data_IF_300411306274
#
_entry.id   IF_300411306274
#
_cell.length_a   1.000
_cell.length_b   1.000
_cell.length_c   1.000
_cell.angle_alpha   90.00
_cell.angle_beta   90.00
_cell.angle_gamma   90.00
#
_symmetry.space_group_name_H-M   'P 1'
#
loop_
_entity.id
_entity.type
_entity.pdbx_description
1 polymer ?
#
# COMPACT_ATOMS: atom_id res chain seq x y z
N UNK A 1 -21.55 22.40 -10.50
CA UNK A 1 -20.49 22.17 -10.02
C UNK A 1 -19.94 20.51 -11.04
N UNK A 2 -18.87 21.07 -11.85
CA UNK A 2 -18.09 19.67 -12.47
C UNK A 2 -17.51 19.17 -11.31
N UNK A 3 -17.94 18.01 -11.26
CA UNK A 3 -17.04 16.61 -10.38
C UNK A 3 -16.03 15.57 -10.80
N UNK A 4 -15.22 15.65 -10.40
CA UNK A 4 -14.17 14.79 -11.41
C UNK A 4 -13.65 13.51 -10.39
N UNK A 5 -13.41 13.81 -9.13
CA UNK A 5 -12.69 12.61 -8.34
C UNK A 5 -14.22 12.26 -7.05
N UNK A 6 -13.77 10.92 -6.49
CA UNK A 6 -13.90 10.59 -5.39
C UNK A 6 -13.22 10.83 -4.15
N UNK A 7 -13.33 11.18 -2.81
CA UNK A 7 -12.89 11.18 -1.81
C UNK A 7 -13.86 10.09 -0.89
N UNK A 8 -13.69 8.81 -0.40
CA UNK A 8 -14.37 8.42 0.31
C UNK A 8 -13.45 7.18 1.73
N UNK A 9 -13.78 8.05 2.54
CA UNK A 9 -13.42 7.04 4.57
C UNK A 9 -14.54 6.56 4.92
N UNK A 10 -14.15 4.80 4.92
CA UNK A 10 -14.80 4.06 5.59
C UNK A 10 -14.30 3.54 6.47
N UNK A 11 -15.14 3.04 7.27
CA UNK A 11 -15.11 2.37 8.82
C UNK A 11 -14.61 1.01 8.59
N UNK A 12 -13.44 0.25 9.24
CA UNK A 12 -12.65 -0.62 9.15
C UNK A 12 -13.79 -2.33 8.88
N UNK A 13 -14.41 -2.05 9.87
CA UNK A 13 -15.68 -3.25 10.15
C UNK A 13 -16.61 -3.13 8.90
N UNK A 14 -16.48 -2.43 7.78
CA UNK A 14 -17.52 -2.07 6.66
C UNK A 14 -16.83 -3.27 5.65
N UNK A 15 -17.59 -3.99 5.30
CA UNK A 15 -17.16 -5.13 4.19
C UNK A 15 -17.09 -4.96 2.92
N UNK A 16 -15.83 -5.88 2.14
CA UNK A 16 -15.56 -5.65 1.03
C UNK A 16 -17.08 -5.42 0.11
N UNK A 17 -17.08 -3.29 -0.45
CA UNK A 17 -18.16 -3.45 -1.35
C UNK A 17 -18.33 -2.92 -2.79
N UNK A 18 -19.11 -2.93 -3.62
CA UNK A 18 -18.77 -2.51 -4.89
C UNK A 18 -19.63 -0.96 -4.57
N UNK A 19 -19.61 -0.26 -5.24
CA UNK A 19 -20.26 1.31 -5.15
C UNK A 19 -20.72 1.75 -6.73
N UNK A 20 -21.88 1.97 -6.89
CA UNK A 20 -22.10 2.78 -7.95
C UNK A 20 -22.56 4.04 -8.22
N UNK A 21 -21.34 4.88 -8.58
CA UNK A 21 -21.88 6.27 -8.89
C UNK A 21 -22.87 7.17 -9.70
N UNK A 22 -23.87 7.78 -9.47
CA UNK A 22 -24.70 8.52 -10.70
C UNK A 22 -24.68 9.69 -10.22
N UNK A 23 -24.83 10.22 -11.40
CA UNK A 23 -25.24 12.12 -11.49
C UNK A 23 -26.72 12.53 -11.82
N UNK A 24 -27.31 13.48 -11.43
CA UNK A 24 -28.07 14.05 -11.79
C UNK A 24 -28.27 15.52 -11.83
N UNK A 25 -29.22 16.08 -12.55
CA UNK A 25 -29.44 17.58 -12.67
C UNK A 25 -30.87 18.13 -12.11
N UNK A 26 -31.76 17.10 -11.92
CA UNK A 26 -33.71 17.17 -11.68
C UNK A 26 -33.34 16.41 -10.07
N UNK A 27 -32.44 15.36 -10.01
CA UNK A 27 -32.79 14.32 -9.32
C UNK A 27 -33.71 13.35 -9.48
N UNK A 28 -34.29 13.19 -10.51
CA UNK A 28 -35.23 12.46 -11.18
C UNK A 28 -34.15 11.29 -11.82
N UNK A 29 -34.02 11.96 -13.40
CA UNK A 29 -32.85 11.30 -14.24
C UNK A 29 -31.45 11.40 -13.82
N UNK A 30 -31.19 9.69 -13.67
CA UNK A 30 -29.60 9.77 -12.94
C UNK A 30 -28.93 8.98 -14.24
N UNK A 31 -27.89 9.88 -14.56
CA UNK A 31 -26.49 9.10 -15.52
C UNK A 31 -25.23 8.30 -14.49
N UNK A 32 -25.55 7.51 -14.91
CA UNK A 32 -24.23 5.98 -14.63
C UNK A 32 -23.07 7.10 -14.78
N UNK A 33 -21.91 7.43 -13.70
CA UNK A 33 -20.28 7.86 -13.82
C UNK A 33 -19.79 7.10 -14.01
N UNK A 34 -19.24 6.17 -12.81
CA UNK A 34 -18.64 5.33 -12.42
C UNK A 34 -19.37 4.23 -11.41
N UNK A 35 -17.87 3.07 -11.52
CA UNK A 35 -18.57 1.56 -10.57
C UNK A 35 -16.99 1.45 -9.86
N UNK A 36 -16.72 1.67 -8.73
CA UNK A 36 -15.50 1.13 -7.46
C UNK A 36 -15.81 0.09 -6.37
N UNK A 37 -15.14 -1.26 -6.44
CA UNK A 37 -15.12 -1.56 -5.44
C UNK A 37 -13.77 -1.37 -3.94
N UNK A 38 -14.11 -1.36 -3.35
CA UNK A 38 -13.43 -1.78 -1.81
C UNK A 38 -13.34 -3.21 -1.59
N UNK A 39 -12.02 -3.76 -1.30
CA UNK A 39 -11.76 -5.11 -1.29
C UNK A 39 -11.10 -4.98 0.42
N UNK A 40 -11.77 -5.32 1.36
CA UNK A 40 -11.24 -5.28 2.24
C UNK A 40 -11.06 -6.86 2.96
N UNK A 41 -9.61 -7.09 3.18
CA UNK A 41 -9.57 -8.01 4.28
C UNK A 41 -9.52 -7.72 5.62
N UNK A 42 -10.01 -8.99 6.24
CA UNK A 42 -10.17 -9.08 7.64
C UNK A 42 -9.33 -8.23 8.51
N UNK A 43 -8.37 -7.85 8.51
CA UNK A 43 -6.93 -7.83 9.12
C UNK A 43 -6.20 -6.08 9.30
N UNK A 44 -6.72 -5.46 8.90
CA UNK A 44 -6.83 -3.86 9.09
C UNK A 44 -8.00 -3.29 9.47
N UNK A 45 -7.16 -2.57 11.09
CA UNK A 45 -8.61 -2.34 11.93
C UNK A 45 -8.54 -0.93 11.57
N UNK A 46 -7.99 -0.25 10.18
CA UNK A 46 -7.74 1.52 10.39
C UNK A 46 -8.57 1.52 9.59
N UNK A 47 -8.99 3.07 9.66
CA UNK A 47 -9.82 3.87 8.39
C UNK A 47 -9.31 3.84 7.07
N UNK A 48 -9.99 3.55 6.22
CA UNK A 48 -9.62 3.07 4.35
C UNK A 48 -9.89 4.76 4.02
N UNK A 49 -9.04 5.39 3.51
CA UNK A 49 -9.44 6.37 2.60
C UNK A 49 -9.13 5.41 1.21
N UNK A 50 -10.32 5.69 0.39
CA UNK A 50 -10.27 5.39 -1.45
C UNK A 50 -10.37 6.56 -2.15
N UNK A 51 -9.36 7.28 -3.00
CA UNK A 51 -9.34 7.95 -3.99
C UNK A 51 -9.75 7.43 -5.52
N UNK A 52 -10.59 8.05 -6.13
CA UNK A 52 -11.07 7.64 -6.78
C UNK A 52 -11.70 8.53 -8.01
N UNK A 53 -11.08 8.62 -9.15
CA UNK A 53 -11.42 9.26 -10.60
C UNK A 53 -11.97 8.73 -11.16
N UNK A 54 -12.90 9.46 -12.09
CA UNK A 54 -14.23 9.31 -12.96
C UNK A 54 -14.50 10.40 -14.11
N UNK A 55 -15.00 10.42 -15.23
CA UNK A 55 -15.33 11.50 -16.15
C UNK A 55 -16.30 12.43 -15.97
N UNK A 56 -15.88 14.03 -16.67
CA UNK A 56 -16.10 14.79 -16.01
C UNK A 56 -17.47 14.67 -15.90
N UNK A 57 -17.91 15.22 -14.60
CA UNK A 57 -19.66 15.37 -14.64
C UNK A 57 -19.95 16.83 -13.93
N UNK A 58 -20.81 17.42 -14.83
CA UNK A 58 -21.19 18.68 -14.22
C UNK A 58 -22.95 18.38 -13.98
N UNK A 59 -23.17 18.00 -12.55
CA UNK A 59 -24.44 17.46 -12.46
C UNK A 59 -24.74 18.60 -10.16
N UNK A 60 -25.88 18.50 -10.20
CA UNK A 60 -26.02 18.83 -9.02
C UNK A 60 -26.79 18.16 -7.80
N UNK A 61 -26.58 16.71 -8.20
CA UNK A 61 -27.09 16.18 -7.65
C UNK A 61 -26.38 14.82 -7.77
N UNK A 62 -25.72 13.85 -6.92
CA UNK A 62 -24.89 12.66 -6.59
C UNK A 62 -25.37 11.79 -5.90
N UNK A 63 -25.57 10.66 -6.56
CA UNK A 63 -26.08 9.41 -5.58
C UNK A 63 -25.00 7.91 -5.71
N UNK A 64 -24.54 7.95 -4.33
CA UNK A 64 -23.87 6.32 -4.30
C UNK A 64 -24.66 5.53 -4.08
N UNK A 65 -24.80 4.32 -5.14
CA UNK A 65 -25.92 3.15 -4.92
C UNK A 65 -24.49 2.26 -4.24
N UNK A 66 -25.00 1.62 -3.55
CA UNK A 66 -24.36 -0.09 -2.44
C UNK A 66 -25.15 -1.09 -3.46
N UNK A 67 -24.83 -1.58 -4.21
CA UNK A 67 -25.94 -2.92 -4.56
C UNK A 67 -25.88 -3.76 -3.38
N UNK A 68 -27.30 -4.22 -3.30
CA UNK A 68 -27.45 -5.62 -2.33
C UNK A 68 -26.14 -6.49 -2.90
N UNK A 69 -24.96 -6.50 -2.05
CA UNK A 69 -24.38 -7.76 -2.26
C UNK A 69 -24.78 -8.77 -1.17
N UNK A 70 -24.62 -10.50 -1.08
CA UNK A 70 -25.19 -11.30 -0.78
C UNK A 70 -24.96 -10.83 0.86
N UNK A 71 -25.83 -11.39 1.85
CA UNK A 71 -26.63 -10.80 3.29
C UNK A 71 -25.02 -10.83 3.87
N UNK A 72 -24.56 -9.38 4.18
CA UNK A 72 -23.55 -8.91 4.74
C UNK A 72 -24.57 -8.39 6.05
N UNK A 73 -24.45 -8.85 7.25
CA UNK A 73 -25.10 -8.84 8.38
C UNK A 73 -24.51 -7.24 8.44
N UNK A 74 -23.17 -6.61 8.40
CA UNK A 74 -22.50 -5.83 9.14
C UNK A 74 -22.93 -3.99 8.40
N UNK A 75 -23.48 -3.82 8.77
CA UNK A 75 -23.99 -2.27 8.75
C UNK A 75 -22.59 -1.58 8.18
N UNK A 76 -22.75 -0.55 6.80
CA UNK A 76 -21.91 0.04 6.49
C UNK A 76 -21.64 1.52 7.05
N UNK A 77 -20.68 2.23 7.65
CA UNK A 77 -20.34 3.13 8.35
C UNK A 77 -19.55 3.53 7.71
N UNK A 78 -19.84 5.31 7.11
CA UNK A 78 -19.02 6.33 6.31
C UNK A 78 -18.67 7.61 7.34
N UNK A 79 -17.15 7.67 7.22
CA UNK A 79 -16.53 8.70 7.78
C UNK A 79 -16.96 9.84 7.30
N UNK A 80 -16.10 10.02 6.30
CA UNK A 80 -16.27 10.93 5.02
C UNK A 80 -16.39 10.35 3.57
N UNK A 81 -16.90 11.62 3.00
CA UNK A 81 -17.11 11.27 1.47
C UNK A 81 -17.36 12.93 0.89
N UNK A 82 -16.40 12.63 0.04
CA UNK A 82 -15.83 14.04 -0.88
C UNK A 82 -15.94 13.86 -2.20
N UNK A 83 -16.62 14.62 -2.61
CA UNK A 83 -16.57 14.86 -4.25
C UNK A 83 -15.57 16.51 -4.58
N UNK A 84 -14.55 16.36 -5.43
CA UNK A 84 -13.71 17.30 -5.91
C UNK A 84 -13.56 17.15 -7.30
N UNK A 85 -13.52 18.93 -7.70
CA UNK A 85 -13.24 19.10 -9.20
C UNK A 85 -11.83 18.71 -9.60
N UNK A 86 -11.46 18.83 -8.62
CA UNK A 86 -9.58 18.27 -8.74
C UNK A 86 -9.68 16.86 -9.96
N UNK A 87 -9.21 16.48 -10.68
CA UNK A 87 -8.73 15.21 -11.07
C UNK A 87 -7.59 14.59 -10.31
N UNK A 88 -7.88 13.54 -9.28
CA UNK A 88 -6.87 12.98 -8.96
C UNK A 88 -6.83 11.73 -9.33
N UNK A 89 -5.45 10.88 -9.10
CA UNK A 89 -5.30 9.67 -9.39
C UNK A 89 -6.08 8.41 -8.86
N UNK A 90 -6.13 7.13 -9.31
CA UNK A 90 -6.76 6.07 -8.56
C UNK A 90 -6.17 5.75 -7.56
N UNK A 91 -5.99 5.87 -6.11
CA UNK A 91 -5.41 5.29 -5.12
C UNK A 91 -5.54 5.06 -4.11
N UNK A 92 -5.10 3.62 -3.38
CA UNK A 92 -5.77 3.83 -1.85
C UNK A 92 -4.56 4.80 -0.99
N UNK A 93 -4.99 5.52 -0.18
CA UNK A 93 -3.86 6.37 0.56
C UNK A 93 -3.33 5.71 1.03
N UNK A 94 -3.66 5.09 1.97
CA UNK A 94 -2.72 4.31 2.95
C UNK A 94 -1.34 3.24 2.61
N UNK A 95 -1.57 2.80 1.57
CA UNK A 95 -1.26 1.55 1.12
C UNK A 95 -0.39 1.95 -0.15
N UNK A 96 -0.24 3.36 -0.38
CA UNK A 96 0.14 3.66 -1.99
C UNK A 96 -0.20 2.54 -2.92
N UNK A 97 -1.72 1.81 -3.02
CA UNK A 97 -2.22 0.91 -3.85
C UNK A 97 -2.84 1.71 -5.08
N UNK A 98 -2.50 1.71 -6.59
CA UNK A 98 -3.54 1.48 -7.86
C UNK A 98 -4.04 0.60 -8.02
N UNK A 99 -5.15 0.92 -8.15
CA UNK A 99 -6.35 -0.53 -8.56
C UNK A 99 -5.84 -0.83 -9.41
N UNK A 100 -5.45 -2.07 -10.11
CA UNK A 100 -5.27 -2.59 -11.41
C UNK A 100 -6.81 -2.85 -12.21
N UNK A 101 -7.78 -2.79 -11.21
CA UNK A 101 -9.34 -3.40 -12.04
C UNK A 101 -9.53 -2.79 -13.23
N UNK A 102 -9.79 -3.43 -14.32
CA UNK A 102 -9.98 -3.31 -15.52
C UNK A 102 -11.35 -2.79 -16.10
N UNK A 103 -11.80 -2.56 -14.94
CA UNK A 103 -13.69 -2.11 -14.86
C UNK A 103 -13.59 -0.66 -14.40
N UNK A 104 -12.96 0.27 -13.75
CA UNK A 104 -12.64 1.38 -13.79
C UNK A 104 -12.19 2.60 -15.31
N UNK A 105 -13.36 3.38 -15.00
CA UNK A 105 -12.77 3.88 -16.23
C UNK A 105 -11.61 4.73 -15.73
N UNK A 106 -10.48 4.40 -16.85
CA UNK A 106 -9.28 4.86 -16.50
C UNK A 106 -9.14 6.61 -16.66
N UNK A 107 -8.67 7.18 -15.99
CA UNK A 107 -8.72 8.67 -15.97
C UNK A 107 -7.55 8.85 -16.81
N UNK A 108 -6.67 8.21 -16.79
CA UNK A 108 -5.39 8.76 -17.29
C UNK A 108 -5.37 8.77 -19.30
N UNK A 109 -6.68 8.03 -19.47
CA UNK A 109 -6.71 8.74 -21.34
C UNK A 109 -8.03 9.77 -21.01
N UNK A 110 -8.02 10.29 -20.25
CA UNK A 110 -8.82 11.80 -20.70
C UNK A 110 -8.11 13.04 -20.42
N UNK A 111 -7.71 14.18 -21.40
CA UNK A 111 -7.16 14.80 -21.05
C UNK A 111 -7.69 15.60 -19.72
N UNK A 112 -6.50 15.85 -19.33
CA UNK A 112 -6.86 17.06 -17.85
C UNK A 112 -6.19 18.33 -18.69
N UNK A 113 -7.25 19.07 -17.69
CA UNK A 113 -6.48 20.68 -17.97
C UNK A 113 -5.37 20.73 -16.93
N UNK A 114 -4.63 22.20 -18.14
CA UNK A 114 -3.22 22.25 -16.91
C UNK A 114 -3.74 22.72 -15.92
N UNK A 115 -4.58 23.34 -15.43
CA UNK A 115 -4.70 24.08 -13.66
C UNK A 115 -5.42 23.11 -12.85
N UNK A 116 -5.32 21.65 -13.40
CA UNK A 116 -5.66 20.57 -12.63
C UNK A 116 -4.23 19.88 -12.27
N UNK A 117 -3.20 20.00 -12.85
CA UNK A 117 -1.72 19.41 -12.82
C UNK A 117 -0.79 20.30 -11.60
N UNK A 118 0.05 19.91 -11.08
CA UNK A 118 1.17 20.47 -10.04
C UNK A 118 2.09 20.44 -10.81
N UNK A 119 2.72 21.75 -11.18
CA UNK A 119 3.60 21.84 -12.21
C UNK A 119 5.04 21.23 -10.95
N UNK A 120 6.12 20.61 -11.36
CA UNK A 120 7.06 20.13 -10.63
C UNK A 120 8.19 21.09 -10.32
N UNK A 121 8.00 21.89 -11.38
CA UNK A 121 8.80 23.54 -10.84
C UNK A 121 8.49 24.09 -9.52
N UNK A 122 7.16 23.92 -9.13
CA UNK A 122 6.66 25.18 -7.97
C UNK A 122 6.60 24.53 -6.78
N UNK A 123 6.44 23.11 -7.01
CA UNK A 123 6.84 22.31 -5.68
C UNK A 123 8.46 22.70 -4.85
N UNK A 124 8.25 23.33 -3.76
CA UNK A 124 9.27 23.80 -3.23
C UNK A 124 9.25 22.21 -1.90
N UNK A 125 10.57 21.92 -1.56
CA UNK A 125 10.95 21.20 -0.40
C UNK A 125 11.27 21.73 0.37
N UNK A 126 10.43 21.91 1.67
CA UNK A 126 10.99 22.39 2.91
C UNK A 126 11.44 21.63 4.41
N UNK A 127 11.72 20.42 3.82
CA UNK A 127 12.30 19.72 4.69
C UNK A 127 13.36 19.81 5.39
N UNK A 128 14.35 20.48 4.98
CA UNK A 128 15.50 21.35 5.75
C UNK A 128 15.34 22.20 6.90
N UNK A 129 13.94 22.91 6.65
CA UNK A 129 13.55 24.16 7.34
C UNK A 129 12.21 23.67 8.68
N UNK A 130 12.36 22.80 8.55
CA UNK A 130 11.40 21.74 9.90
C UNK A 130 11.82 21.21 11.00
N UNK A 131 11.53 22.23 11.95
CA UNK A 131 12.65 21.87 13.31
C UNK A 131 11.89 20.55 14.13
N UNK A 132 12.81 20.15 15.04
CA UNK A 132 12.87 19.05 15.79
C UNK A 132 11.32 18.92 16.57
N UNK A 133 10.51 20.28 16.93
CA UNK A 133 9.80 20.40 17.80
C UNK A 133 8.53 20.28 16.76
N UNK A 134 8.38 20.12 15.18
CA UNK A 134 7.99 20.27 14.37
C UNK A 134 7.11 21.55 13.67
N UNK A 135 7.99 22.40 13.96
CA UNK A 135 7.73 23.71 13.53
C UNK A 135 8.53 23.98 12.18
N UNK A 136 7.80 24.44 11.32
CA UNK A 136 8.15 25.39 10.16
C UNK A 136 8.69 26.48 10.10
N UNK A 137 9.91 26.91 10.20
CA UNK A 137 10.86 27.99 9.91
C UNK A 137 10.72 28.36 8.80
N UNK A 138 10.28 28.96 7.83
CA UNK A 138 10.41 29.18 6.22
C UNK A 138 9.36 30.65 5.99
N UNK A 139 9.91 31.46 5.43
CA UNK A 139 9.38 32.91 4.92
C UNK A 139 8.55 31.96 3.46
N UNK A 140 7.53 31.79 3.40
CA UNK A 140 6.79 31.52 1.42
C UNK A 140 6.43 32.84 1.08
N UNK A 141 7.43 32.51 -0.67
CA UNK A 141 6.78 33.72 -1.70
C UNK A 141 5.71 34.04 -1.46
N UNK A 142 5.05 35.41 -1.74
CA UNK A 142 3.91 35.89 -2.04
C UNK A 142 2.67 35.02 -3.00
N UNK A 143 1.54 34.39 -2.74
CA UNK A 143 1.06 33.71 -3.48
C UNK A 143 0.18 32.63 -2.30
N UNK A 144 -0.57 31.94 -2.83
CA UNK A 144 -1.41 31.17 -2.12
C UNK A 144 -0.83 29.43 -2.35
N UNK A 145 -0.65 29.09 -0.97
CA UNK A 145 0.06 27.64 -0.38
C UNK A 145 -0.75 26.77 -0.07
N UNK A 146 -0.28 25.50 -0.52
CA UNK A 146 -0.49 24.16 0.08
C UNK A 146 0.64 23.78 1.07
N UNK A 147 0.47 23.80 2.13
CA UNK A 147 1.70 22.66 2.88
C UNK A 147 1.74 21.56 3.13
N UNK A 148 1.96 20.35 2.47
CA UNK A 148 2.11 19.01 2.71
C UNK A 148 2.87 18.44 3.80
N UNK A 149 2.93 17.88 4.97
CA UNK A 149 3.32 17.71 5.63
C UNK A 149 3.73 15.48 6.02
N UNK A 150 4.77 15.19 5.07
CA UNK A 150 4.63 13.44 4.97
C UNK A 150 5.25 12.94 6.34
N UNK A 151 4.66 12.39 6.71
CA UNK A 151 5.35 10.99 8.05
C UNK A 151 4.82 9.89 7.74
N UNK A 152 6.19 9.21 8.52
CA UNK A 152 5.74 7.65 8.57
C UNK A 152 5.32 7.35 10.06
N UNK A 153 5.21 6.09 10.40
CA UNK A 153 4.70 5.56 11.88
C UNK A 153 4.73 4.26 11.51
N UNK A 154 4.84 3.13 13.05
CA UNK A 154 4.70 2.16 12.63
C UNK A 154 3.07 1.65 12.41
N UNK A 155 2.67 0.51 11.81
CA UNK A 155 1.55 0.30 11.35
C UNK A 155 0.79 -0.31 11.97
N UNK A 156 1.40 -0.81 13.57
CA UNK A 156 0.85 -1.05 14.88
C UNK A 156 0.19 -2.41 14.34
N UNK A 157 0.97 -3.41 13.48
CA UNK A 157 0.05 -4.96 13.48
C UNK A 157 1.30 -5.39 14.52
N UNK A 158 0.73 -6.55 14.90
CA UNK A 158 1.12 -7.35 15.17
C UNK A 158 1.21 -8.79 14.84
N UNK A 159 2.43 -9.70 15.20
CA UNK A 159 2.72 -10.67 14.34
C UNK A 159 1.40 -11.87 14.95
N UNK A 160 1.52 -12.94 14.24
CA UNK A 160 0.22 -13.74 14.71
C UNK A 160 0.28 -14.60 13.42
N UNK A 161 -0.05 -16.25 13.67
CA UNK A 161 -0.66 -16.45 15.25
C UNK A 161 1.07 -16.75 15.94
N UNK A 162 0.60 -15.69 17.33
CA UNK A 162 1.56 -15.96 18.36
C UNK A 162 1.53 -16.53 19.83
N UNK A 163 1.85 -16.80 20.34
CA UNK A 163 1.89 -16.81 21.84
C UNK A 163 1.96 -15.48 22.98
N UNK A 164 1.09 -15.90 23.66
CA UNK A 164 1.18 -14.36 24.35
C UNK A 164 2.74 -13.87 24.70
N UNK A 165 3.34 -14.57 24.92
CA UNK A 165 5.02 -13.98 25.30
C UNK A 165 5.83 -13.62 24.47
N UNK A 166 5.55 -14.02 23.24
CA UNK A 166 5.94 -13.99 21.76
C UNK A 166 5.28 -12.97 20.78
N UNK A 167 3.95 -12.46 21.43
CA UNK A 167 3.28 -11.36 20.52
C UNK A 167 4.25 -10.08 20.29
N UNK A 168 4.16 -9.37 19.33
CA UNK A 168 4.56 -7.96 18.86
C UNK A 168 4.34 -7.22 17.88
N UNK A 169 5.18 -6.16 17.70
CA UNK A 169 5.27 -5.53 16.47
C UNK A 169 6.05 -6.67 15.08
N UNK A 170 5.13 -6.15 13.95
CA UNK A 170 5.93 -6.74 13.04
C UNK A 170 6.93 -6.64 12.81
N UNK A 171 8.56 -7.01 12.08
CA UNK A 171 9.41 -6.27 11.75
C UNK A 171 9.41 -5.69 10.59
N UNK A 172 10.18 -4.70 10.81
CA UNK A 172 10.75 -3.80 9.28
C UNK A 172 10.78 -4.81 8.11
N UNK A 173 10.32 -5.32 7.47
CA UNK A 173 10.51 -6.25 6.37
C UNK A 173 11.72 -5.58 4.88
N UNK A 174 11.18 -3.93 5.09
CA UNK A 174 11.53 -3.12 3.82
C UNK A 174 13.19 -2.92 4.32
N UNK A 175 13.88 -3.27 5.84
CA UNK A 175 15.22 -2.90 6.34
C UNK A 175 15.87 -4.26 6.34
N UNK A 176 17.00 -4.37 5.69
CA UNK A 176 17.87 -5.67 6.02
C UNK A 176 18.35 -5.65 7.49
N UNK A 177 18.64 -4.36 7.33
CA UNK A 177 19.13 -4.31 9.03
C UNK A 177 18.32 -4.66 10.31
N UNK A 178 16.92 -3.54 10.34
CA UNK A 178 16.07 -4.54 11.22
C UNK A 178 15.63 -6.01 11.25
N UNK A 179 15.70 -6.87 10.09
CA UNK A 179 15.61 -8.34 9.88
C UNK A 179 17.06 -8.59 10.45
N UNK A 180 18.00 -8.62 10.30
CA UNK A 180 19.06 -8.71 10.85
C UNK A 180 19.07 -8.46 12.57
N UNK A 181 19.12 -7.83 12.77
CA UNK A 181 18.63 -7.61 14.27
C UNK A 181 17.77 -8.49 14.95
N UNK A 182 16.34 -8.53 13.93
CA UNK A 182 15.51 -9.63 14.75
C UNK A 182 15.94 -10.59 14.44
N UNK A 183 16.81 -11.45 13.61
CA UNK A 183 17.10 -13.01 13.81
C UNK A 183 18.36 -12.69 14.33
N UNK A 184 19.39 -11.77 15.26
CA UNK A 184 20.58 -12.06 15.97
C UNK A 184 20.00 -11.45 17.09
N UNK A 185 19.23 -11.14 17.63
CA UNK A 185 18.35 -11.28 18.87
C UNK A 185 17.09 -11.79 19.62
N UNK A 186 16.68 -12.33 18.34
CA UNK A 186 15.05 -13.28 18.77
C UNK A 186 15.71 -14.53 19.02
N UNK A 187 14.80 -15.21 18.80
CA UNK A 187 15.24 -16.94 19.23
C UNK A 187 16.06 -17.40 17.98
N UNK A 188 15.74 -16.92 16.41
CA UNK A 188 17.07 -17.68 15.51
C UNK A 188 18.03 -17.99 15.48
N UNK A 189 18.84 -17.24 16.07
CA UNK A 189 20.65 -17.11 15.96
C UNK A 189 20.74 -18.10 17.74
N UNK A 190 19.62 -17.90 18.51
CA UNK A 190 19.99 -19.24 19.62
C UNK A 190 19.26 -20.33 19.36
N UNK A 191 18.65 -20.63 18.79
CA UNK A 191 18.21 -22.21 17.96
C UNK A 191 19.52 -22.46 17.30
N UNK A 192 19.84 -21.26 16.33
CA UNK A 192 20.82 -22.19 15.74
C UNK A 192 22.66 -22.32 16.25
N UNK A 193 22.60 -21.48 17.10
CA UNK A 193 23.84 -21.71 18.02
C UNK A 193 23.67 -22.91 18.84
N UNK A 194 23.11 -23.10 19.54
CA UNK A 194 22.35 -24.52 20.64
C UNK A 194 22.24 -25.68 20.22
N UNK A 195 21.77 -25.72 18.77
CA UNK A 195 21.78 -26.96 17.79
C UNK A 195 23.29 -27.38 17.67
N UNK A 196 24.37 -26.32 17.62
CA UNK A 196 25.80 -26.73 17.69
C UNK A 196 26.26 -27.56 16.18
N UNK A 197 26.25 -28.89 16.25
CA UNK A 197 27.06 -29.43 15.61
C UNK A 197 25.54 -30.50 14.39
N UNK A 198 24.35 -29.88 14.79
CA UNK A 198 23.31 -30.22 14.34
C UNK A 198 22.52 -29.43 13.62
N UNK A 199 23.26 -28.21 13.37
CA UNK A 199 23.00 -26.89 12.46
C UNK A 199 23.24 -27.58 11.14
N UNK A 200 23.01 -27.45 10.04
CA UNK A 200 23.20 -27.66 8.82
C UNK A 200 22.97 -29.57 8.42
N UNK A 201 22.88 -30.44 10.08
CA UNK A 201 23.11 -31.69 9.50
C UNK A 201 21.38 -32.12 9.90
N UNK A 202 21.31 -31.96 10.86
CA UNK A 202 19.43 -32.25 11.21
C UNK A 202 18.58 -31.36 11.76
N UNK A 203 18.82 -29.75 11.79
CA UNK A 203 18.19 -28.83 11.45
C UNK A 203 18.56 -28.66 10.14
N UNK A 204 18.03 -28.33 9.27
CA UNK A 204 18.70 -28.21 7.90
C UNK A 204 17.50 -27.16 7.12
N UNK A 205 16.89 -26.92 7.57
CA UNK A 205 16.12 -26.13 6.95
C UNK A 205 15.09 -25.24 8.25
N UNK A 206 14.56 -23.56 7.89
CA UNK A 206 13.82 -22.69 8.48
C UNK A 206 13.14 -22.52 7.83
N UNK A 207 12.09 -22.11 8.35
CA UNK A 207 10.34 -22.15 7.24
C UNK A 207 10.05 -20.39 7.50
N UNK A 208 9.53 -19.89 6.45
CA UNK A 208 8.64 -18.40 6.99
C UNK A 208 7.12 -19.27 6.08
N UNK A 209 5.90 -19.15 7.11
CA UNK A 209 4.66 -18.82 6.94
C UNK A 209 4.58 -17.85 6.14
N UNK A 210 3.24 -18.09 6.05
CA UNK A 210 2.36 -16.36 5.30
C UNK A 210 2.59 -15.29 5.69
N UNK A 211 2.93 -14.05 4.93
CA UNK A 211 2.80 -12.78 5.41
C UNK A 211 1.47 -12.87 5.48
N UNK A 212 0.89 -12.53 6.86
CA UNK A 212 -0.77 -11.73 7.03
C UNK A 212 -0.70 -10.42 7.60
N UNK A 213 0.28 -9.81 8.56
CA UNK A 213 0.38 -8.87 9.11
C UNK A 213 0.19 -7.41 8.14
N UNK A 214 -0.63 -7.41 7.10
CA UNK A 214 -1.04 -5.90 6.02
C UNK A 214 0.81 -5.46 5.51
N UNK A 215 0.16 -4.59 4.27
CA UNK A 215 1.73 -4.06 3.73
C UNK A 215 2.41 -2.85 4.49
N UNK A 216 3.58 -2.74 4.25
CA UNK A 216 4.36 -1.47 5.05
C UNK A 216 4.81 -1.01 3.87
N UNK A 217 4.72 0.12 3.74
CA UNK A 217 5.12 1.26 3.03
C UNK A 217 6.07 1.92 2.85
N UNK A 218 7.00 2.09 3.98
CA UNK A 218 7.97 3.10 4.50
C UNK A 218 8.82 2.17 4.90
N UNK A 219 10.31 2.54 4.96
CA UNK A 219 11.73 2.36 5.67
C UNK A 219 12.41 3.60 6.35
N UNK A 220 13.01 3.62 7.12
CA UNK A 220 13.99 4.87 7.27
C UNK A 220 14.84 5.11 6.05
N UNK A 221 15.48 4.09 5.18
CA UNK A 221 16.06 4.69 4.15
C UNK A 221 15.30 4.33 2.71
N UNK A 222 13.72 4.81 2.51
CA UNK A 222 13.34 4.01 1.65
C UNK A 222 13.31 5.26 0.56
N UNK A 223 13.78 6.81 0.41
CA UNK A 223 14.38 8.25 -0.35
C UNK A 223 15.51 7.47 -0.79
N UNK A 224 16.65 7.22 0.12
CA UNK A 224 17.77 6.61 -0.67
C UNK A 224 18.01 5.34 -1.59
N UNK A 225 17.19 4.16 -1.21
CA UNK A 225 16.94 3.36 -1.73
C UNK A 225 15.90 3.24 -3.17
N UNK A 226 14.78 4.20 -3.05
CA UNK A 226 14.17 4.63 -3.88
C UNK A 226 14.86 4.84 -5.36
N UNK A 227 15.86 6.32 -5.06
CA UNK A 227 16.65 6.88 -6.09
C UNK A 227 17.72 5.90 -6.26
N UNK A 228 18.05 5.38 -5.32
CA UNK A 228 19.15 4.14 -5.82
C UNK A 228 18.69 3.21 -7.09
N UNK A 229 17.16 2.75 -6.63
CA UNK A 229 16.73 1.94 -7.85
C UNK A 229 16.09 2.44 -8.99
N UNK A 230 15.70 3.43 -9.20
CA UNK A 230 14.39 4.24 -9.94
C UNK A 230 15.67 5.56 -10.59
N UNK A 231 17.06 6.03 -9.92
CA UNK A 231 17.78 7.13 -10.91
C UNK A 231 16.86 8.15 -10.30
N UNK A 232 16.29 8.43 -9.17
CA UNK A 232 15.53 10.09 -9.61
C UNK A 232 15.21 10.13 -7.93
N UNK A 233 14.82 11.53 -7.51
CA UNK A 233 14.53 12.03 -6.35
C UNK A 233 13.08 11.87 -5.98
N UNK A 234 12.29 10.82 -4.97
CA UNK A 234 11.17 10.57 -5.19
C UNK A 234 10.43 12.07 -4.11
N UNK A 235 11.48 13.32 -3.91
CA UNK A 235 10.77 13.72 -2.54
C UNK A 235 9.55 14.86 -3.11
N UNK A 236 9.67 15.52 -4.24
CA UNK A 236 8.79 16.25 -4.99
C UNK A 236 7.58 15.09 -5.63
N UNK A 237 7.72 14.64 -5.86
CA UNK A 237 6.57 13.61 -6.20
C UNK A 237 5.67 12.94 -5.08
N UNK A 238 6.19 12.92 -3.73
CA UNK A 238 5.39 12.86 -2.50
C UNK A 238 3.93 12.54 -2.85
N UNK A 239 3.48 14.18 -3.46
CA UNK A 239 2.69 14.68 -3.45
C UNK A 239 1.35 13.68 -3.85
N UNK A 240 1.99 13.00 -5.36
CA UNK A 240 1.28 12.00 -5.67
C UNK A 240 0.24 10.65 -4.96
N UNK A 241 1.18 10.42 -3.68
CA UNK A 241 0.57 9.40 -2.64
C UNK A 241 -1.15 9.97 -1.99
N UNK A 242 -1.00 11.97 -2.38
CA UNK A 242 -2.11 12.09 -2.01
C UNK A 242 -3.69 11.59 -3.28
N UNK A 243 -3.09 11.59 -4.22
CA UNK A 243 -4.13 10.98 -5.48
C UNK A 243 -3.94 12.78 -6.25
N UNK A 244 -3.05 13.42 -6.15
CA UNK A 244 -3.18 14.80 -6.43
C UNK A 244 -1.87 14.33 -7.69
N UNK A 245 -2.00 14.94 -8.57
CA UNK A 245 -1.50 15.13 -10.46
C UNK A 245 -0.04 15.55 -10.53
N UNK A 246 0.77 15.10 -10.26
CA UNK A 246 2.42 16.02 -10.84
C UNK A 246 2.59 16.03 -11.95
N UNK A 247 3.38 17.11 -12.51
CA UNK A 247 3.59 17.21 -13.54
C UNK A 247 2.42 16.79 -14.81
N UNK A 248 2.48 15.41 -15.07
CA UNK A 248 1.37 14.89 -15.87
C UNK A 248 0.49 13.66 -15.30
N UNK A 249 -0.29 13.30 -16.27
CA UNK A 249 -0.84 12.27 -15.68
C UNK A 249 -0.09 10.88 -15.82
N UNK A 250 0.63 10.87 -17.00
CA UNK A 250 2.06 9.71 -17.07
C UNK A 250 3.16 9.79 -15.68
N UNK A 251 3.36 10.61 -15.60
CA UNK A 251 4.67 11.07 -14.65
C UNK A 251 4.09 10.91 -13.32
N UNK A 252 2.78 11.10 -12.78
CA UNK A 252 2.16 10.48 -11.92
C UNK A 252 1.77 9.10 -11.34
N UNK A 253 1.64 8.18 -12.50
CA UNK A 253 1.26 7.01 -13.00
C UNK A 253 2.54 5.93 -12.84
N UNK A 254 3.48 6.81 -13.33
CA UNK A 254 5.13 6.26 -13.29
C UNK A 254 5.62 6.05 -12.03
N UNK A 255 5.30 7.14 -11.19
CA UNK A 255 6.20 7.98 -9.92
C UNK A 255 5.24 6.56 -9.09
N UNK A 256 3.79 6.58 -9.12
CA UNK A 256 3.18 5.32 -8.39
C UNK A 256 3.75 3.92 -8.38
N UNK A 257 3.79 3.79 -9.60
CA UNK A 257 4.54 2.50 -10.31
C UNK A 257 5.84 2.31 -9.60
N UNK A 258 6.68 2.97 -9.41
CA UNK A 258 7.98 3.16 -9.35
C UNK A 258 8.53 3.30 -7.64
N UNK A 259 7.18 3.53 -6.98
CA UNK A 259 6.74 3.97 -5.70
C UNK A 259 6.60 2.17 -5.45
N UNK A 260 5.65 1.56 -5.44
CA UNK A 260 4.87 0.33 -5.28
C UNK A 260 6.41 -1.06 -5.82
N UNK A 261 7.05 -0.69 -6.79
CA UNK A 261 7.92 -1.60 -7.34
C UNK A 261 9.06 -1.61 -6.19
N UNK A 262 9.64 -0.33 -6.24
CA UNK A 262 10.88 0.29 -4.78
C UNK A 262 9.94 -0.94 -3.69
N UNK A 263 8.71 -0.89 -3.12
CA UNK A 263 8.42 -1.81 -1.95
C UNK A 263 8.78 -3.18 -2.09
N UNK A 264 8.31 -3.56 -3.59
CA UNK A 264 8.53 -5.00 -3.97
C UNK A 264 10.02 -5.23 -4.23
N UNK A 265 10.97 -4.65 -4.50
CA UNK A 265 12.37 -5.14 -4.43
C UNK A 265 13.07 -5.16 -3.38
N UNK A 266 12.40 -4.18 -2.54
CA UNK A 266 13.35 -4.01 -0.81
C UNK A 266 12.85 -5.42 -0.44
N UNK A 267 11.29 -5.83 -0.87
CA UNK A 267 11.03 -7.27 0.10
C UNK A 267 11.47 -8.35 -0.81
N UNK A 268 11.79 -8.78 -1.55
CA UNK A 268 12.53 -9.59 -2.06
C UNK A 268 13.59 -9.90 -1.68
N UNK A 269 14.73 -8.42 -1.77
CA UNK A 269 15.94 -8.43 -1.50
C UNK A 269 16.29 -8.61 -0.55
N UNK A 270 15.84 -7.55 0.57
CA UNK A 270 16.05 -7.21 2.40
C UNK A 270 15.33 -7.93 3.02
N UNK A 271 14.15 -8.80 2.83
CA UNK A 271 13.85 -9.69 3.47
C UNK A 271 13.79 -11.25 3.23
N UNK A 272 13.00 -11.57 1.58
CA UNK A 272 13.56 -12.92 1.75
C UNK A 272 15.07 -13.16 1.53
N UNK A 273 15.03 -12.61 0.43
CA UNK A 273 17.13 -12.74 0.21
C UNK A 273 17.63 -12.70 1.15
N UNK A 274 17.47 -11.79 2.53
CA UNK A 274 18.74 -11.26 3.56
C UNK A 274 18.26 -12.27 4.49
N UNK A 275 17.38 -13.52 4.69
CA UNK A 275 17.11 -13.91 5.15
C UNK A 275 17.48 -15.19 5.16
N UNK A 276 17.35 -15.76 3.43
CA UNK A 276 18.11 -16.58 2.99
C UNK A 276 19.93 -16.73 3.32
N UNK A 277 19.73 -15.71 2.61
CA UNK A 277 21.58 -15.41 2.92
C UNK A 277 22.03 -15.31 4.32
N UNK A 278 20.88 -15.04 5.57
CA UNK A 278 21.64 -15.15 7.07
C UNK A 278 21.80 -16.26 7.55
N UNK A 279 20.57 -17.61 7.00
CA UNK A 279 20.83 -18.94 7.36
C UNK A 279 21.58 -19.64 6.58
N UNK A 280 21.47 -19.24 5.21
CA UNK A 280 22.45 -19.81 4.98
C UNK A 280 24.47 -20.33 5.16
N UNK A 281 24.70 -18.83 5.99
CA UNK A 281 25.95 -19.15 6.41
C UNK A 281 25.79 -20.27 7.57
N UNK A 282 25.10 -20.24 8.41
CA UNK A 282 24.69 -21.35 9.26
C UNK A 282 24.87 -23.45 8.73
N UNK A 283 24.68 -23.03 6.97
CA UNK A 283 24.45 -24.02 6.41
C UNK A 283 22.97 -24.71 6.43
N UNK A 284 21.94 -24.13 6.90
CA UNK A 284 20.74 -24.11 6.53
C UNK A 284 20.04 -23.45 5.72
N UNK A 285 18.94 -24.41 4.93
CA UNK A 285 18.30 -23.66 3.69
C UNK A 285 16.55 -22.74 4.12
N UNK A 286 16.55 -21.73 3.59
CA UNK A 286 15.14 -20.92 3.72
C UNK A 286 14.12 -21.75 2.92
N UNK A 287 13.14 -22.11 3.39
CA UNK A 287 11.83 -22.39 3.01
C UNK A 287 10.93 -21.21 2.80
N UNK A 288 10.41 -20.79 2.06
CA UNK A 288 9.44 -19.57 2.77
C UNK A 288 7.64 -19.60 1.20
N UNK A 289 6.89 -19.29 1.81
CA UNK A 289 5.63 -19.07 1.30
C UNK A 289 5.68 -17.34 1.17
N UNK A 290 5.86 -17.08 -0.03
CA UNK A 290 5.57 -15.69 -0.70
C UNK A 290 4.44 -15.34 -0.31
N UNK A 291 4.23 -13.90 -0.08
CA UNK A 291 2.71 -13.54 0.22
C UNK A 291 1.51 -14.10 -0.19
N UNK A 292 0.39 -14.66 0.66
CA UNK A 292 -0.58 -15.31 0.24
C UNK A 292 -1.24 -14.72 -1.12
N UNK A 293 -2.04 -15.25 -1.88
CA UNK A 293 -3.18 -14.88 -2.89
C UNK A 293 -3.98 -14.26 -1.99
N UNK A 294 -3.98 -12.85 -2.63
CA UNK A 294 -5.19 -11.96 -2.42
C UNK A 294 -4.68 -11.20 -1.16
N UNK A 295 -3.05 -11.22 -0.57
CA UNK A 295 -2.88 -10.60 0.51
C UNK A 295 -2.53 -9.01 -0.45
N UNK A 296 -2.74 -8.17 0.15
CA UNK A 296 -2.32 -6.37 -0.32
C UNK A 296 -1.01 -5.97 -0.13
N UNK A 297 -0.24 -6.91 -0.61
CA UNK A 297 1.26 -6.93 -0.72
C UNK A 297 1.77 -6.76 -1.81
N UNK A 298 2.79 -5.16 -2.23
CA UNK A 298 3.06 -4.73 -3.34
C UNK A 298 4.54 -5.89 -3.55
N UNK A 299 4.64 -6.49 -4.36
CA UNK A 299 5.63 -6.82 -5.13
C UNK A 299 5.70 -8.11 -6.01
N UNK A 300 6.74 -8.88 -6.64
CA UNK A 300 6.41 -10.05 -7.15
C UNK A 300 6.99 -10.85 -6.69
N UNK A 301 5.84 -11.67 -6.87
CA UNK A 301 5.68 -13.23 -5.71
C UNK A 301 6.68 -14.69 -6.15
N UNK A 302 6.92 -14.80 -7.36
CA UNK A 302 7.86 -15.53 -8.09
C UNK A 302 9.15 -14.47 -8.15
N UNK A 303 9.39 -13.47 -8.15
CA UNK A 303 10.95 -12.74 -7.48
C UNK A 303 10.73 -13.36 -6.31
N UNK A 304 9.70 -12.90 -5.56
CA UNK A 304 10.15 -13.19 -3.75
C UNK A 304 10.73 -14.88 -3.27
N UNK A 305 9.74 -15.62 -3.91
CA UNK A 305 10.15 -17.36 -4.31
C UNK A 305 11.23 -17.41 -4.80
N UNK A 306 12.21 -16.74 -5.81
CA UNK A 306 13.44 -16.88 -6.50
C UNK A 306 14.52 -16.66 -5.28
N UNK A 307 14.06 -15.80 -4.43
CA UNK A 307 15.06 -15.45 -3.30
C UNK A 307 15.45 -16.53 -1.92
N UNK A 308 14.63 -17.75 -2.25
CA UNK A 308 14.94 -18.72 -1.16
C UNK A 308 15.31 -20.22 -1.55
N UNK A 309 15.47 -20.93 -1.17
CA UNK A 309 16.27 -22.33 -1.43
C UNK A 309 14.72 -22.90 -1.82
N UNK A 310 14.17 -23.17 -1.42
CA UNK A 310 12.62 -23.68 -1.27
C UNK A 310 11.45 -22.70 -1.22
N UNK A 311 10.98 -22.61 -2.45
CA UNK A 311 9.63 -21.81 -2.62
C UNK A 311 9.25 -22.63 -2.26
N UNK A 312 7.78 -21.92 -1.43
CA UNK A 312 6.59 -23.18 -0.91
C UNK A 312 5.35 -22.52 -1.27
N UNK A 313 4.24 -23.13 -1.70
CA UNK A 313 2.96 -22.63 -1.71
C UNK A 313 2.31 -23.04 -0.97
N UNK A 314 0.87 -22.56 -1.27
CA UNK A 314 -0.39 -23.27 -0.40
C UNK A 314 -1.62 -23.76 -0.96
N UNK A 315 -1.74 -24.89 -0.63
CA UNK A 315 -3.69 -25.10 -1.18
C UNK A 315 -4.39 -25.53 -0.19
N UNK A 316 -5.57 -25.33 -0.51
CA UNK A 316 -6.54 -25.85 0.73
C UNK A 316 -7.25 -26.82 0.26
N UNK A 317 -7.92 -28.19 0.93
CA UNK A 317 -8.91 -29.46 0.77
C UNK A 317 -9.82 -29.04 1.20
N UNK A 318 -11.09 -29.13 0.73
CA UNK A 318 -12.31 -28.75 1.67
C UNK A 318 -12.99 -27.36 1.48
N UNK A 319 -12.58 -26.75 0.40
CA UNK A 319 -13.82 -25.62 -0.21
C UNK A 319 -14.57 -25.76 -0.67
N UNK A 320 -15.76 -25.67 -0.64
CA UNK A 320 -17.18 -26.11 -1.52
C UNK A 320 -16.57 -26.14 -2.67
N UNK A 321 -17.29 -26.65 -3.98
CA UNK A 321 -17.22 -26.74 -4.94
C UNK A 321 -17.05 -25.64 -5.66
N UNK A 322 -17.87 -24.84 -5.31
CA UNK A 322 -18.56 -23.31 -5.91
C UNK A 322 -17.19 -22.22 -6.04
N UNK A 323 -16.39 -22.36 -4.78
CA UNK A 323 -15.02 -20.88 -4.55
C UNK A 323 -14.09 -21.40 -5.58
N UNK A 324 -14.30 -20.85 -6.92
CA UNK A 324 -13.49 -20.62 -7.49
C UNK A 324 -13.24 -19.21 -8.39
#
# INVERSE_FOLDING_TARGET
>A
QTVRSLDIELHEDSASRSFKLYGSNDGKDWRYLANFRRWIKHFDPRREALVQGFPDATVKFVKLEIPAASPSTVPMKLYELNFTSARLANIFTKSARMRTHPTISDPSKQAVPADQLINVDQILDLSAYLQEDGTLNYELPAGEWTILRFGHTSNGNLIHPASDRAEGLEVDKLSKEALIHHLDNGVTKEILQRMGELTGKTVVEMSIDSWEANCQTWTAKFPEEFAARRGYDMTKWLIALTGRLVGSVDETERFLWDYRRTIGDLLADNFYGAFADYVNEWGVKLSAEAPGIGMPIHGDYIEMQGKVDIPMGEFWLGGEPNEK
#
